data_IF_184614353355
#
_entry.id   IF_184614353355
#
_cell.length_a   1.000
_cell.length_b   1.000
_cell.length_c   1.000
_cell.angle_alpha   90.00
_cell.angle_beta   90.00
_cell.angle_gamma   90.00
#
_symmetry.space_group_name_H-M   'P 1'
#
loop_
_entity.id
_entity.type
_entity.pdbx_description
1 polymer ?
#
# COMPACT_ATOMS: atom_id res chain seq x y z
N UNK A 1 -8.43 -1.35 15.70
CA UNK A 1 -9.06 -0.95 14.58
C UNK A 1 -8.93 0.48 14.16
N UNK A 2 -9.89 1.18 15.08
CA UNK A 2 -9.51 2.78 15.65
C UNK A 2 -8.21 3.70 15.51
N UNK A 3 -7.27 2.93 15.84
CA UNK A 3 -5.84 3.31 15.90
C UNK A 3 -5.26 3.50 14.89
N UNK A 4 -5.64 2.22 13.54
CA UNK A 4 -5.12 1.72 12.61
C UNK A 4 -5.57 2.81 11.55
N UNK A 5 -7.11 3.32 11.58
CA UNK A 5 -7.98 4.32 10.56
C UNK A 5 -7.70 5.51 10.67
N UNK A 6 -7.22 5.84 12.53
CA UNK A 6 -6.72 7.34 12.19
C UNK A 6 -5.49 7.63 11.59
N UNK A 7 -4.29 6.85 12.25
CA UNK A 7 -3.07 6.54 11.31
C UNK A 7 -2.65 6.58 9.70
N UNK A 8 -3.61 5.64 9.05
CA UNK A 8 -4.00 5.40 7.76
C UNK A 8 -4.21 7.21 7.19
N UNK A 9 -5.08 7.99 7.72
CA UNK A 9 -5.51 9.24 7.05
C UNK A 9 -4.66 10.40 7.64
N UNK A 10 -4.02 10.53 8.90
CA UNK A 10 -2.74 11.14 9.16
C UNK A 10 -1.66 11.11 8.29
N UNK A 11 -1.31 9.73 8.12
CA UNK A 11 -0.18 9.40 7.05
C UNK A 11 -0.73 9.86 5.72
N UNK A 12 -1.68 9.62 5.34
CA UNK A 12 -1.99 10.09 3.61
C UNK A 12 -2.26 11.55 3.46
N UNK A 13 -2.38 12.07 4.78
CA UNK A 13 -2.40 13.78 4.87
C UNK A 13 -0.62 14.07 4.67
N UNK A 14 -0.22 13.47 5.71
CA UNK A 14 1.47 14.01 5.44
C UNK A 14 1.99 14.06 3.99
N UNK A 15 1.43 12.36 3.39
CA UNK A 15 2.08 11.98 2.07
C UNK A 15 1.60 12.46 1.19
N UNK A 16 0.43 13.68 1.43
CA UNK A 16 -0.18 14.59 0.41
C UNK A 16 0.73 16.00 0.05
N UNK A 17 1.93 15.51 0.95
CA UNK A 17 2.26 17.19 0.82
C UNK A 17 4.23 16.78 0.07
N UNK A 18 3.92 17.37 -1.24
CA UNK A 18 5.20 16.83 -2.17
C UNK A 18 6.38 17.19 -1.66
N UNK A 19 6.41 18.90 -0.85
CA UNK A 19 7.83 19.24 -0.01
C UNK A 19 7.92 18.06 0.92
N UNK A 20 7.07 17.21 1.95
CA UNK A 20 7.32 16.48 2.19
C UNK A 20 8.01 14.94 2.30
N UNK A 21 7.62 14.73 0.54
CA UNK A 21 8.26 13.49 0.00
C UNK A 21 9.62 14.03 -0.29
N UNK A 22 9.88 14.58 -0.68
CA UNK A 22 11.17 15.06 -1.98
C UNK A 22 11.96 15.59 -0.75
N UNK A 23 11.45 16.52 0.65
CA UNK A 23 12.58 17.13 0.88
C UNK A 23 12.65 16.63 2.75
N UNK A 24 11.83 15.07 2.86
CA UNK A 24 12.17 14.06 4.20
C UNK A 24 12.09 12.78 3.98
N UNK A 25 11.21 12.32 2.87
CA UNK A 25 10.73 10.82 2.79
C UNK A 25 11.70 9.97 1.96
N UNK A 26 12.04 10.91 1.04
CA UNK A 26 12.84 10.42 -0.07
C UNK A 26 14.34 10.33 0.85
N UNK A 27 15.07 11.54 0.98
CA UNK A 27 16.45 11.33 1.52
C UNK A 27 16.67 10.59 2.47
N UNK A 28 15.36 10.80 3.48
CA UNK A 28 15.82 9.54 4.65
C UNK A 28 15.56 8.21 4.38
N UNK A 29 14.59 7.62 3.26
CA UNK A 29 14.57 6.27 2.67
C UNK A 29 16.49 6.06 2.10
N UNK A 30 16.51 6.68 1.42
CA UNK A 30 18.31 6.49 0.73
C UNK A 30 19.47 6.45 1.64
N UNK A 31 18.93 7.10 2.98
CA UNK A 31 20.00 6.98 4.06
C UNK A 31 19.64 5.52 4.57
N UNK A 32 18.41 5.14 4.43
CA UNK A 32 18.32 4.09 5.45
C UNK A 32 18.40 3.23 4.62
N UNK A 33 18.61 2.80 2.79
CA UNK A 33 18.84 1.92 2.20
C UNK A 33 20.17 1.80 1.95
N UNK A 34 21.02 2.91 2.13
CA UNK A 34 22.63 3.53 1.92
C UNK A 34 23.25 2.63 3.42
N UNK A 35 22.47 2.65 4.29
CA UNK A 35 22.69 2.09 6.24
C UNK A 35 22.84 0.47 5.96
N UNK A 36 21.40 -0.14 5.39
CA UNK A 36 21.40 -1.46 5.01
C UNK A 36 21.98 -2.12 4.21
N UNK A 37 22.57 -1.31 2.83
CA UNK A 37 23.53 -2.00 1.98
C UNK A 37 24.68 -2.08 2.57
N UNK A 38 25.68 -1.13 3.55
CA UNK A 38 26.67 -1.30 4.12
C UNK A 38 26.76 -2.31 5.05
N UNK A 39 25.89 -2.73 6.06
CA UNK A 39 25.45 -3.58 6.77
C UNK A 39 25.25 -5.27 5.77
N UNK A 40 24.68 -5.16 4.85
CA UNK A 40 24.59 -6.17 3.74
C UNK A 40 26.28 -6.56 3.29
N UNK A 41 27.30 -5.57 3.00
CA UNK A 41 28.33 -5.91 2.52
C UNK A 41 28.98 -6.20 3.74
N UNK A 42 28.92 -5.68 4.80
CA UNK A 42 30.11 -5.88 5.92
C UNK A 42 29.95 -7.36 6.53
N UNK A 43 28.55 -8.01 6.27
CA UNK A 43 28.34 -9.39 6.54
C UNK A 43 28.67 -9.93 5.60
N UNK A 44 28.85 -9.96 4.28
CA UNK A 44 29.04 -10.70 2.79
C UNK A 44 27.92 -11.59 2.61
N UNK A 45 26.97 -10.79 2.28
CA UNK A 45 25.50 -10.79 1.39
C UNK A 45 25.31 -9.98 0.57
N UNK A 46 26.21 -9.35 -0.25
CA UNK A 46 26.25 -8.77 -1.74
C UNK A 46 26.50 -6.83 -1.08
N UNK A 47 26.43 -6.23 -2.03
CA UNK A 47 26.31 -4.77 -2.73
C UNK A 47 25.31 -3.86 -2.44
N UNK A 48 23.96 -4.56 -2.58
CA UNK A 48 22.85 -4.28 -3.11
C UNK A 48 21.72 -4.84 -1.72
N UNK A 49 20.69 -4.03 -1.56
CA UNK A 49 19.55 -4.54 -0.84
C UNK A 49 18.55 -5.87 -1.48
N UNK A 50 18.58 -5.96 -2.97
CA UNK A 50 18.40 -7.01 -3.34
C UNK A 50 18.93 -8.53 -3.41
N UNK A 51 20.41 -8.08 -3.33
CA UNK A 51 21.29 -9.33 -3.08
C UNK A 51 21.41 -9.72 -1.43
N UNK A 52 21.16 -8.71 -0.83
CA UNK A 52 20.81 -8.79 0.89
C UNK A 52 19.49 -9.17 1.12
N UNK A 53 18.84 -9.08 0.24
CA UNK A 53 17.43 -10.17 0.71
C UNK A 53 17.06 -11.26 0.26
N UNK A 54 18.03 -11.39 -1.19
CA UNK A 54 17.79 -13.15 -1.28
C UNK A 54 19.00 -13.99 -0.62
N UNK A 55 20.21 -13.12 -0.25
CA UNK A 55 21.23 -14.03 0.55
C UNK A 55 20.27 -14.28 1.82
N UNK A 56 19.71 -13.49 2.21
CA UNK A 56 18.81 -13.79 3.20
C UNK A 56 17.31 -14.29 3.88
N UNK A 57 16.96 -15.10 2.19
CA UNK A 57 15.99 -15.29 1.97
C UNK A 57 14.80 -14.40 3.21
N UNK A 58 15.03 -13.45 3.15
CA UNK A 58 13.89 -12.45 3.86
C UNK A 58 12.65 -12.36 3.41
N UNK A 59 12.66 -12.48 1.86
CA UNK A 59 11.37 -12.39 1.44
C UNK A 59 10.33 -13.46 1.51
N UNK A 60 10.89 -14.70 1.88
CA UNK A 60 10.61 -16.39 1.96
C UNK A 60 11.10 -16.39 3.71
N UNK A 61 11.63 -17.76 3.84
CA UNK A 61 11.82 -18.46 4.79
C UNK A 61 12.19 -17.66 6.16
N UNK A 62 13.32 -16.53 6.31
CA UNK A 62 14.35 -16.12 6.52
C UNK A 62 13.94 -14.74 7.28
N UNK A 63 12.78 -14.00 6.78
CA UNK A 63 11.89 -13.04 7.00
C UNK A 63 10.65 -13.55 7.60
N UNK A 64 9.86 -14.11 7.63
CA UNK A 64 8.52 -14.22 7.92
C UNK A 64 8.58 -15.55 9.15
N UNK A 65 9.29 -15.18 10.18
CA UNK A 65 9.35 -15.50 11.22
C UNK A 65 9.12 -15.53 12.13
N UNK A 66 7.61 -15.36 12.61
CA UNK A 66 6.69 -14.80 13.65
C UNK A 66 5.70 -16.00 14.43
N UNK A 67 6.12 -16.30 15.18
CA UNK A 67 5.39 -17.48 16.04
C UNK A 67 3.99 -16.61 17.30
N UNK A 68 3.94 -15.98 17.03
CA UNK A 68 2.96 -15.08 17.73
C UNK A 68 1.81 -14.89 17.44
N UNK A 69 0.44 -15.76 17.83
CA UNK A 69 -0.65 -15.53 17.51
C UNK A 69 -1.43 -14.81 18.47
N UNK A 70 -2.32 -14.25 18.18
CA UNK A 70 -3.47 -13.95 19.47
C UNK A 70 -5.24 -14.58 18.86
N UNK A 71 -6.05 -13.86 19.20
CA UNK A 71 -7.25 -14.20 19.34
C UNK A 71 -8.37 -14.55 17.91
N UNK A 72 -7.37 -13.88 16.99
CA UNK A 72 -8.33 -13.26 15.65
C UNK A 72 -7.20 -14.45 14.99
N UNK A 73 -5.72 -14.02 14.92
CA UNK A 73 -4.62 -14.41 13.89
C UNK A 73 -3.94 -15.47 14.69
N UNK A 74 -4.87 -16.57 14.42
CA UNK A 74 -4.41 -18.03 15.12
C UNK A 74 -3.04 -18.73 14.71
N UNK A 75 -2.93 -18.45 13.92
CA UNK A 75 -1.92 -18.72 12.40
C UNK A 75 -0.34 -18.50 13.09
N UNK A 76 0.85 -18.50 13.19
CA UNK A 76 2.06 -18.38 12.91
C UNK A 76 2.35 -17.58 11.98
N UNK A 77 2.97 -16.83 11.40
CA UNK A 77 3.32 -15.81 10.57
C UNK A 77 5.00 -16.58 9.52
N UNK A 78 4.73 -17.36 8.61
CA UNK A 78 5.67 -17.97 7.60
C UNK A 78 6.24 -17.48 6.42
N UNK A 79 5.07 -17.19 6.09
CA UNK A 79 5.28 -16.43 4.60
C UNK A 79 4.09 -15.41 4.45
N UNK A 80 4.65 -14.58 3.10
CA UNK A 80 3.67 -13.26 2.96
C UNK A 80 2.22 -13.78 2.85
N UNK A 81 2.04 -14.90 2.59
CA UNK A 81 0.74 -15.31 2.45
C UNK A 81 -0.40 -15.48 3.93
N UNK A 82 0.06 -16.21 5.11
CA UNK A 82 0.38 -16.23 6.30
C UNK A 82 0.22 -14.74 6.94
N UNK A 83 1.21 -14.12 6.54
CA UNK A 83 1.50 -12.55 7.15
C UNK A 83 0.17 -11.48 6.66
N UNK A 84 -0.41 -11.80 5.07
CA UNK A 84 -1.42 -11.03 4.60
C UNK A 84 -2.52 -11.34 5.48
N UNK A 85 -3.03 -13.16 5.58
CA UNK A 85 -3.76 -13.47 6.45
C UNK A 85 -4.21 -13.09 7.75
N UNK A 86 -2.75 -13.12 8.54
CA UNK A 86 -2.46 -12.60 10.03
C UNK A 86 -2.82 -10.44 9.84
N UNK A 87 -2.71 -9.82 9.10
CA UNK A 87 -3.00 -8.64 9.01
C UNK A 87 -4.92 -8.50 8.69
N UNK A 88 -5.29 -8.94 7.74
CA UNK A 88 -6.78 -9.48 7.21
C UNK A 88 -7.62 -9.71 8.55
N UNK A 89 -6.96 -10.75 9.53
CA UNK A 89 -7.72 -10.86 10.90
C UNK A 89 -8.21 -9.82 11.63
N UNK A 90 -6.71 -8.98 11.78
CA UNK A 90 -6.72 -7.64 12.47
C UNK A 90 -7.32 -6.83 11.78
N UNK A 91 -7.79 -6.80 10.87
CA UNK A 91 -8.71 -5.40 10.19
C UNK A 91 -10.02 -5.52 11.00
N UNK A 92 -10.25 -6.29 11.19
CA UNK A 92 -11.77 -6.07 11.88
C UNK A 92 -11.59 -6.86 12.78
N UNK A 93 -10.83 -7.53 13.75
CA UNK A 93 -10.62 -8.19 15.41
C UNK A 93 -11.86 -9.18 14.92
N UNK A 94 -12.39 -10.31 14.34
CA UNK A 94 -13.37 -10.97 14.34
C UNK A 94 -14.91 -10.51 14.87
N UNK A 95 -14.83 -9.30 14.33
CA UNK A 95 -16.22 -8.33 14.83
C UNK A 95 -16.67 -8.82 13.82
N UNK A 96 -18.14 -9.27 13.74
CA UNK A 96 -19.25 -10.03 12.31
C UNK A 96 -19.48 -8.00 12.08
N UNK A 97 -19.44 -8.74 10.43
CA UNK A 97 -20.82 -7.79 9.93
C UNK A 97 -21.99 -6.83 10.46
N UNK A 98 -21.78 -6.10 10.88
CA UNK A 98 -23.17 -5.30 11.32
C UNK A 98 -24.17 -4.30 10.29
N UNK A 99 -23.48 -3.95 9.04
CA UNK A 99 -24.00 -3.54 7.88
C UNK A 99 -24.01 -4.03 6.74
N UNK A 100 -24.60 -3.37 5.53
CA UNK A 100 -25.00 -4.06 4.41
C UNK A 100 -23.52 -4.25 3.51
N UNK A 101 -23.18 -5.87 3.51
CA UNK A 101 -22.04 -6.49 2.92
C UNK A 101 -22.18 -5.93 0.80
N UNK A 102 -21.43 -6.59 0.59
CA UNK A 102 -21.15 -6.15 -0.70
C UNK A 102 -21.01 -5.08 -1.99
N UNK A 103 -21.07 -3.78 -0.77
CA UNK A 103 -21.11 -2.61 -1.41
C UNK A 103 -19.53 -2.34 -2.17
N UNK A 104 -20.10 -1.78 -3.23
CA UNK A 104 -18.81 -0.73 -4.33
C UNK A 104 -17.25 -0.57 -3.39
N UNK A 105 -16.63 -1.02 -3.32
CA UNK A 105 -14.97 -0.10 -2.91
C UNK A 105 -15.10 1.24 -2.59
N UNK A 106 -14.67 1.60 -1.56
CA UNK A 106 -14.88 3.36 -1.19
C UNK A 106 -13.37 3.52 -0.51
N UNK A 107 -12.39 3.79 -1.82
CA UNK A 107 -11.30 4.50 -1.01
C UNK A 107 -11.79 6.16 -0.71
N UNK A 108 -11.48 6.33 0.55
CA UNK A 108 -11.38 7.62 0.99
C UNK A 108 -10.41 8.57 0.05
N UNK A 109 -11.05 10.04 -0.03
CA UNK A 109 -10.28 10.99 -0.36
C UNK A 109 -8.88 11.30 0.48
N UNK A 110 -8.29 11.12 -0.45
CA UNK A 110 -6.67 11.36 -0.36
C UNK A 110 -5.83 10.10 0.18
N UNK A 111 -6.59 9.48 -0.10
CA UNK A 111 -6.22 7.65 0.43
C UNK A 111 -5.14 7.14 -0.23
N UNK A 112 -5.22 7.44 -1.59
CA UNK A 112 -3.95 7.16 -2.66
C UNK A 112 -2.83 7.64 -2.36
N UNK A 113 -2.57 8.83 -1.63
CA UNK A 113 -0.87 8.89 -0.98
C UNK A 113 -0.34 8.33 -0.53
N UNK A 114 -0.83 6.71 0.48
CA UNK A 114 -0.89 6.16 1.08
C UNK A 114 0.56 5.36 0.30
N UNK A 115 0.10 5.19 -1.09
CA UNK A 115 0.78 4.56 -1.83
C UNK A 115 1.69 5.51 -3.25
N UNK A 116 1.86 6.51 -2.55
CA UNK A 116 3.07 7.30 -3.55
C UNK A 116 4.54 6.87 -3.30
N UNK A 117 4.71 6.47 -2.13
CA UNK A 117 6.12 6.05 -2.42
C UNK A 117 6.48 4.38 -2.81
N UNK A 118 5.35 3.62 -3.12
CA UNK A 118 5.74 2.31 -3.56
C UNK A 118 4.98 2.10 -5.04
N UNK A 119 4.19 3.62 -5.61
CA UNK A 119 3.72 2.94 -7.17
C UNK A 119 4.28 4.63 -7.75
N UNK A 120 5.33 5.25 -7.43
CA UNK A 120 5.98 6.74 -7.78
C UNK A 120 5.04 7.35 -9.33
N UNK A 121 5.20 5.97 -10.18
CA UNK A 121 4.83 5.66 -11.39
C UNK A 121 3.35 6.09 -12.45
N UNK A 122 2.63 5.86 -10.96
CA UNK A 122 1.14 5.63 -10.61
C UNK A 122 0.32 6.85 -10.63
N UNK A 123 -0.44 7.37 -12.06
CA UNK A 123 -1.39 8.74 -10.92
C UNK A 123 -2.51 8.29 -10.02
N UNK A 124 -2.94 9.21 -9.50
CA UNK A 124 -3.62 9.63 -8.24
C UNK A 124 -5.04 7.93 -8.74
N UNK A 125 -5.59 8.73 -9.74
CA UNK A 125 -6.69 7.53 -10.47
C UNK A 125 -5.76 6.11 -10.11
N UNK A 126 -5.01 5.54 -10.42
CA UNK A 126 -4.70 4.23 -10.76
C UNK A 126 -3.92 3.80 -9.32
N UNK A 127 -3.76 4.94 -8.40
CA UNK A 127 -3.38 4.24 -7.32
C UNK A 127 -4.56 4.32 -6.02
N UNK A 128 -5.86 4.87 -6.56
CA UNK A 128 -7.05 4.61 -5.88
C UNK A 128 -7.71 3.20 -6.17
N UNK A 129 -7.51 3.39 -7.93
CA UNK A 129 -7.93 1.49 -8.28
C UNK A 129 -7.45 0.27 -7.58
N UNK A 130 -6.10 0.72 -7.10
CA UNK A 130 -4.81 -0.62 -6.75
C UNK A 130 -5.54 -0.88 -5.29
N UNK A 131 -6.17 0.39 -3.92
CA UNK A 131 -6.65 0.84 -3.40
C UNK A 131 -7.88 0.02 -3.17
N UNK A 132 -8.66 0.27 -3.85
CA UNK A 132 -10.26 -0.37 -4.26
C UNK A 132 -10.49 -1.55 -4.51
N UNK A 133 -9.09 -2.61 -5.47
CA UNK A 133 -9.12 -3.62 -5.50
C UNK A 133 -8.79 -4.51 -4.27
N UNK A 134 -7.75 -4.11 -3.17
CA UNK A 134 -7.25 -4.40 -2.21
C UNK A 134 -8.04 -4.28 -0.79
N UNK A 135 -9.59 -3.68 -0.99
CA UNK A 135 -10.35 -3.48 0.28
C UNK A 135 -11.04 -4.69 0.93
N UNK A 136 -10.99 -5.00 1.76
CA UNK A 136 -11.92 -5.82 2.36
C UNK A 136 -13.46 -5.44 2.21
N UNK A 137 -14.46 -6.49 2.61
CA UNK A 137 -15.78 -6.43 2.10
C UNK A 137 -16.60 -5.07 3.61
N UNK A 138 -17.73 -4.43 2.45
CA UNK A 138 -18.40 -3.59 3.66
C UNK A 138 -18.79 -4.41 4.55
N UNK A 139 -19.59 -3.26 5.57
CA UNK A 139 -20.65 -4.29 6.49
C UNK A 139 -20.24 -4.01 8.20
N UNK A 140 -18.48 -4.11 8.05
CA UNK A 140 -17.95 -4.14 9.58
C UNK A 140 -18.28 -2.94 10.66
N UNK A 141 -18.19 -2.80 11.78
CA UNK A 141 -18.76 -1.46 12.52
C UNK A 141 -18.52 -0.36 12.40
N UNK A 142 -17.44 -0.36 11.80
CA UNK A 142 -16.66 1.26 11.73
C UNK A 142 -16.69 1.64 10.64
N UNK A 143 -17.33 0.72 9.36
CA UNK A 143 -17.27 0.70 7.86
C UNK A 143 -18.27 2.31 7.64
N UNK A 144 -19.03 2.80 8.00
CA UNK A 144 -20.16 3.24 7.68
C UNK A 144 -19.33 5.09 8.56
N UNK A 145 -19.28 4.71 9.47
CA UNK A 145 -18.42 6.01 10.51
C UNK A 145 -16.96 6.52 9.98
N UNK A 146 -16.40 5.56 9.29
CA UNK A 146 -14.98 5.43 9.15
C UNK A 146 -14.67 6.15 7.37
N UNK A 147 -15.77 6.52 6.65
CA UNK A 147 -15.66 6.76 5.34
C UNK A 147 -14.36 5.93 4.64
N UNK A 148 -14.67 4.85 4.53
CA UNK A 148 -14.10 3.91 3.78
C UNK A 148 -12.66 3.69 4.76
N UNK A 149 -11.85 4.46 5.26
CA UNK A 149 -10.58 4.36 5.98
C UNK A 149 -10.65 2.55 6.48
N UNK A 150 -11.57 2.18 7.26
CA UNK A 150 -11.78 0.52 7.52
C UNK A 150 -11.29 -0.31 6.57
N UNK A 151 -11.73 0.05 5.08
CA UNK A 151 -11.64 -0.91 4.26
C UNK A 151 -10.34 -0.88 3.46
N UNK A 152 -9.38 -0.25 3.81
CA UNK A 152 -8.03 0.08 3.47
C UNK A 152 -7.27 -1.32 4.22
N UNK A 153 -6.95 -2.38 3.41
CA UNK A 153 -6.26 -3.43 3.22
C UNK A 153 -4.51 -3.14 2.72
N UNK A 154 -3.83 -2.15 3.04
CA UNK A 154 -2.65 -1.38 3.30
C UNK A 154 -1.43 -2.83 2.99
N UNK A 155 -1.60 -3.79 3.40
CA UNK A 155 -0.64 -4.91 3.00
C UNK A 155 -0.94 -5.13 2.26
N UNK A 156 -2.25 -5.82 1.71
CA UNK A 156 -2.43 -5.84 0.09
C UNK A 156 -1.70 -5.59 -1.06
N UNK A 157 -2.06 -4.32 -0.75
CA UNK A 157 -1.83 -3.19 -1.43
C UNK A 157 -0.51 -2.67 -1.84
N UNK A 158 0.46 -2.98 -0.53
CA UNK A 158 1.81 -2.57 -0.58
C UNK A 158 2.40 -4.31 -1.11
N UNK A 159 1.80 -5.23 -1.46
CA UNK A 159 2.55 -6.01 -2.27
C UNK A 159 1.54 -6.50 -3.63
N UNK A 160 1.47 -5.24 -3.80
CA UNK A 160 1.05 -5.20 -5.40
C UNK A 160 1.60 -5.67 -6.62
N UNK A 161 1.24 -6.30 -7.56
CA UNK A 161 1.23 -6.10 -9.29
C UNK A 161 0.08 -5.58 -10.15
N UNK A 162 0.59 -4.37 -10.53
CA UNK A 162 -0.75 -3.37 -10.79
C UNK A 162 -0.14 -3.51 -12.07
N UNK A 163 -1.13 -4.27 -13.41
CA UNK A 163 -1.22 -4.27 -14.76
C UNK A 163 -1.85 -3.20 -15.49
N UNK A 164 -1.30 -2.36 -16.17
CA UNK A 164 -1.87 -1.12 -17.24
C UNK A 164 -2.43 -1.59 -18.70
N UNK A 165 -3.18 -1.48 -19.43
CA UNK A 165 -3.09 -1.52 -20.31
C UNK A 165 -2.66 -0.30 -21.39
N UNK A 166 -2.16 -0.20 -22.32
CA UNK A 166 -1.08 0.53 -23.51
C UNK A 166 -1.93 2.34 -23.38
N UNK A 167 -3.53 2.13 -22.54
CA UNK A 167 -3.72 3.37 -22.03
C UNK A 167 -3.46 3.87 -20.82
N UNK A 168 -2.82 3.11 -19.94
CA UNK A 168 -2.55 3.67 -18.87
C UNK A 168 -3.86 3.36 -17.71
N UNK A 169 -5.02 2.27 -18.48
CA UNK A 169 -6.25 2.21 -17.63
C UNK A 169 -5.64 0.62 -16.55
N UNK A 170 -5.54 1.01 -15.38
CA UNK A 170 -5.42 -0.16 -14.38
C UNK A 170 -6.68 -1.43 -14.79
N UNK A 171 -6.24 -2.72 -15.80
CA UNK A 171 -7.07 -3.79 -15.54
C UNK A 171 -6.81 -5.05 -14.91
N UNK A 172 -5.96 -4.80 -14.05
CA UNK A 172 -5.44 -5.97 -13.29
C UNK A 172 -4.69 -5.62 -11.94
N UNK A 173 -5.06 -6.03 -10.86
CA UNK A 173 -4.10 -5.65 -9.54
C UNK A 173 -4.34 -6.94 -9.03
N UNK A 174 -3.04 -7.61 -8.44
CA UNK A 174 -2.37 -8.90 -8.05
C UNK A 174 -1.97 -8.28 -6.55
N UNK A 175 -2.50 -9.22 -5.53
CA UNK A 175 -1.96 -8.65 -4.10
C UNK A 175 -0.88 -9.91 -4.08
N UNK A 176 -0.20 -9.71 -2.48
CA UNK A 176 0.83 -10.70 -2.03
C UNK A 176 1.59 -11.26 -3.05
N UNK A 177 2.00 -10.04 -3.81
CA UNK A 177 3.43 -10.22 -4.68
C UNK A 177 4.58 -10.15 -3.92
N UNK A 178 6.22 -10.64 -3.78
CA UNK A 178 6.99 -10.53 -2.95
C UNK A 178 8.07 -9.25 -3.04
N UNK A 179 7.15 -7.93 -4.77
CA UNK A 179 7.67 -6.71 -4.83
C UNK A 179 6.56 -6.34 -4.81
N UNK A 180 6.41 -5.03 -5.13
CA UNK A 180 5.04 -4.24 -5.91
C UNK A 180 6.05 -3.99 -7.18
N UNK A 181 4.98 -3.67 -8.19
CA UNK A 181 5.60 -3.89 -9.91
C UNK A 181 3.98 -3.42 -10.71
N UNK A 182 4.88 -2.13 -11.54
CA UNK A 182 3.75 -2.01 -12.20
C UNK A 182 4.33 -2.55 -13.59
N UNK A 183 3.33 -3.08 -14.52
CA UNK A 183 3.60 -3.64 -15.46
C UNK A 183 2.64 -3.12 -16.78
N UNK A 184 2.80 -2.73 -18.05
CA UNK A 184 2.20 -2.74 -19.73
C UNK A 184 1.56 -3.91 -20.00
N UNK A 185 0.30 -4.30 -19.92
CA UNK A 185 -0.05 -5.29 -21.07
C UNK A 185 -0.16 -4.95 -22.00
N UNK A 186 0.32 -5.59 -23.49
CA UNK A 186 0.32 -4.95 -25.00
C UNK A 186 -0.71 -5.84 -25.20
N UNK A 187 -1.72 -5.44 -26.27
CA UNK A 187 -2.79 -6.21 -27.14
C UNK A 187 -2.47 -7.70 -27.48
N UNK A 188 -0.96 -8.45 -27.81
CA UNK A 188 -0.85 -9.95 -27.54
C UNK A 188 -0.80 -10.65 -26.64
N UNK A 189 -1.00 -9.90 -25.46
CA UNK A 189 -0.92 -10.51 -23.73
C UNK A 189 0.18 -10.71 -23.57
N UNK A 190 1.36 -9.80 -23.37
CA UNK A 190 2.78 -9.95 -23.27
C UNK A 190 3.06 -8.66 -21.89
N UNK A 191 3.52 -8.64 -20.89
CA UNK A 191 3.97 -7.82 -20.05
C UNK A 191 4.95 -7.01 -20.14
N UNK A 192 5.31 -5.97 -19.69
CA UNK A 192 6.65 -5.17 -19.55
C UNK A 192 6.47 -4.35 -18.56
N UNK A 193 7.59 -3.98 -18.06
CA UNK A 193 7.68 -3.29 -16.61
C UNK A 193 7.33 -1.45 -17.43
N UNK A 194 6.30 -1.32 -16.76
CA UNK A 194 5.68 -0.09 -17.13
C UNK A 194 7.02 1.42 -16.18
N UNK A 195 7.63 2.45 -16.78
CA UNK A 195 8.81 3.17 -16.26
C UNK A 195 8.26 4.52 -16.63
N UNK A 196 6.80 4.54 -16.07
CA UNK A 196 6.27 6.30 -15.86
C UNK A 196 5.94 7.05 -17.79
N UNK A 197 5.33 7.80 -17.66
CA UNK A 197 4.94 9.23 -18.48
C UNK A 197 4.35 10.29 -17.33
N UNK A 198 5.33 11.08 -17.30
CA UNK A 198 4.81 11.80 -16.51
C UNK A 198 3.60 12.94 -16.72
N UNK A 199 2.16 12.16 -15.66
CA UNK A 199 1.54 13.09 -16.19
C UNK A 199 1.53 14.43 -14.48
N UNK A 200 1.86 15.49 -14.34
CA UNK A 200 1.75 16.57 -13.49
C UNK A 200 0.29 16.63 -12.86
N UNK A 201 0.41 16.04 -11.60
CA UNK A 201 -1.07 16.12 -10.84
C UNK A 201 -1.21 17.90 -10.38
N UNK A 202 -1.74 18.43 -11.23
CA UNK A 202 -2.75 19.87 -10.64
C UNK A 202 -3.40 19.75 -9.51
N UNK A 203 -2.96 19.63 -8.13
CA UNK A 203 -3.74 20.12 -7.16
C UNK A 203 -4.54 21.08 -7.08
N UNK A 204 -5.72 21.08 -7.48
CA UNK A 204 -6.52 22.31 -6.95
C UNK A 204 -7.34 21.93 -5.85
N UNK A 205 -6.36 21.94 -4.79
CA UNK A 205 -6.97 22.25 -2.99
C UNK A 205 -8.08 23.14 -3.24
N UNK A 206 -9.18 23.42 -3.52
CA UNK A 206 -9.95 24.39 -3.24
C UNK A 206 -10.40 24.73 -2.10
N UNK A 207 -9.66 25.58 -1.28
CA UNK A 207 -9.65 26.58 -0.32
C UNK A 207 -10.60 27.35 -0.09
N UNK A 208 -11.95 26.28 0.71
CA UNK A 208 -12.96 26.93 0.87
C UNK A 208 -12.72 28.43 1.73
N UNK A 209 -12.75 29.46 1.51
CA UNK A 209 -12.94 31.34 2.11
C UNK A 209 -13.90 30.59 3.15
N UNK A 210 -13.91 30.47 4.81
CA UNK A 210 -14.52 31.08 5.36
C UNK A 210 -14.83 32.37 5.73
N UNK A 211 -16.22 32.70 5.07
CA UNK A 211 -16.56 34.03 4.99
C UNK A 211 -16.99 34.30 6.41
N UNK A 212 -16.35 35.68 7.40
CA UNK A 212 -16.49 35.93 8.37
C UNK A 212 -17.15 37.02 7.82
N UNK A 213 -18.78 36.91 8.64
CA UNK A 213 -19.67 37.56 8.57
C UNK A 213 -20.24 37.65 9.73
N UNK A 214 -19.92 38.83 10.60
CA UNK A 214 -20.74 39.40 11.77
C UNK A 214 -19.77 40.43 12.45
#
# INVERSE_FOLDING_TARGET
MGGRITASAELSARLSDPEIISGTVEPAQAELESYLEGKCEDAGYGDTLEDCIDALDANDAGGYTNAFTDVVSTSPVTDRSSALAAYRARMTYGFTQTGTTGQAARVPEGGEDLLVTAFPTLTDAQRRSVLASAEIDSGYPLDSSSLGWQRIDLAAALSAKVVLDVHGTVVDVVTGQDETSVVVRTPNGKERPYTGGHASSSHSHGRTTANRVR
#
